data_IF_621226287024
#
_entry.id   IF_621226287024
#
_cell.length_a   1.000
_cell.length_b   1.000
_cell.length_c   1.000
_cell.angle_alpha   90.00
_cell.angle_beta   90.00
_cell.angle_gamma   90.00
#
_symmetry.space_group_name_H-M   'P 1'
#
loop_
_entity.id
_entity.type
_entity.pdbx_description
1 polymer ?
#
# COMPACT_ATOMS: atom_id res chain seq x y z
N UNK A 1 -16.67 7.18 -25.81
CA UNK A 1 -15.53 6.85 -26.41
C UNK A 1 -14.45 6.86 -25.06
N UNK A 2 -13.42 6.04 -25.31
CA UNK A 2 -12.86 5.91 -23.60
C UNK A 2 -11.89 7.23 -23.25
N UNK A 3 -11.58 7.75 -22.21
CA UNK A 3 -10.80 8.90 -21.42
C UNK A 3 -9.47 9.21 -22.46
N UNK A 4 -9.11 7.98 -22.47
CA UNK A 4 -7.74 8.30 -22.70
C UNK A 4 -7.75 8.29 -24.57
N UNK A 5 -8.30 8.22 -25.14
CA UNK A 5 -8.71 8.03 -26.94
C UNK A 5 -9.03 9.60 -26.66
N UNK A 6 -9.58 10.62 -26.19
CA UNK A 6 -9.87 11.82 -26.23
C UNK A 6 -8.08 12.55 -25.96
N UNK A 7 -7.38 11.90 -24.80
CA UNK A 7 -6.33 12.67 -24.60
C UNK A 7 -5.14 12.30 -25.75
N UNK A 8 -5.53 11.37 -26.65
CA UNK A 8 -4.74 10.82 -27.57
C UNK A 8 -5.09 11.56 -28.81
N UNK A 9 -6.09 11.95 -29.20
CA UNK A 9 -6.31 13.15 -30.51
C UNK A 9 -6.24 13.92 -30.01
N UNK A 10 -6.21 14.66 -28.98
CA UNK A 10 -6.00 15.86 -28.32
C UNK A 10 -4.18 16.48 -28.43
N UNK A 11 -3.65 15.20 -27.89
CA UNK A 11 -1.69 15.41 -28.37
C UNK A 11 -1.47 15.34 -29.84
N UNK A 12 -2.31 14.80 -30.54
CA UNK A 12 -2.32 14.91 -32.35
C UNK A 12 -2.18 15.78 -32.38
N UNK A 13 -3.32 16.62 -32.73
CA UNK A 13 -3.42 17.91 -32.68
C UNK A 13 -2.94 19.05 -32.38
N UNK A 14 -2.31 18.90 -31.10
CA UNK A 14 -1.34 20.21 -30.61
C UNK A 14 -0.28 19.85 -31.32
N UNK A 15 0.58 18.38 -31.56
CA UNK A 15 1.52 18.09 -32.52
C UNK A 15 1.57 18.75 -34.04
N UNK A 16 0.09 18.43 -34.30
CA UNK A 16 0.53 18.99 -35.66
C UNK A 16 0.43 20.38 -36.06
N UNK A 17 -0.43 21.37 -34.72
CA UNK A 17 -0.35 22.58 -35.06
C UNK A 17 0.93 23.31 -35.00
N UNK A 18 2.02 22.49 -34.02
CA UNK A 18 3.20 22.86 -33.67
C UNK A 18 4.28 22.63 -34.79
N UNK A 19 3.83 21.41 -35.46
CA UNK A 19 5.17 21.14 -36.88
C UNK A 19 4.47 22.11 -37.47
N UNK A 20 3.36 22.36 -37.66
CA UNK A 20 2.93 23.42 -39.02
C UNK A 20 3.25 24.49 -38.90
N UNK A 21 3.63 25.62 -37.64
CA UNK A 21 4.17 26.41 -36.98
C UNK A 21 4.99 26.12 -37.92
N UNK A 22 6.22 25.66 -37.09
CA UNK A 22 7.90 25.00 -37.81
C UNK A 22 7.59 24.90 -39.33
N UNK A 23 7.07 24.59 -40.03
CA UNK A 23 7.02 24.46 -41.70
C UNK A 23 6.61 25.85 -42.35
N UNK A 24 5.75 26.93 -41.65
CA UNK A 24 5.48 27.64 -41.71
C UNK A 24 6.90 28.82 -41.94
N UNK A 25 7.18 28.85 -40.84
CA UNK A 25 8.72 29.69 -39.83
C UNK A 25 9.63 28.90 -40.93
N UNK A 26 9.82 28.05 -40.88
CA UNK A 26 11.28 27.39 -42.21
C UNK A 26 10.91 28.28 -43.19
N UNK A 27 9.56 27.69 -44.17
CA UNK A 27 9.23 28.64 -45.56
C UNK A 27 9.51 30.01 -45.05
N UNK A 28 9.01 30.69 -44.61
CA UNK A 28 9.16 32.67 -43.99
C UNK A 28 10.71 32.54 -44.15
N UNK A 29 11.75 31.92 -43.56
CA UNK A 29 13.00 31.95 -42.86
C UNK A 29 13.46 32.00 -44.75
N UNK A 30 13.31 30.75 -45.44
CA UNK A 30 13.83 30.48 -47.14
C UNK A 30 13.68 31.56 -47.62
N UNK A 31 12.88 32.22 -47.69
CA UNK A 31 12.30 32.83 -48.29
C UNK A 31 12.63 34.51 -48.17
N UNK A 32 13.36 34.89 -46.82
CA UNK A 32 13.66 36.10 -46.32
C UNK A 32 15.00 36.36 -46.22
N UNK A 33 16.06 34.98 -46.11
CA UNK A 33 17.32 35.25 -46.28
C UNK A 33 17.72 34.06 -47.08
N UNK A 34 18.83 34.40 -48.02
CA UNK A 34 19.39 33.96 -48.58
C UNK A 34 20.30 32.43 -47.98
N UNK A 35 19.84 31.73 -47.78
CA UNK A 35 20.70 30.54 -47.32
C UNK A 35 21.90 30.70 -47.10
N UNK A 36 23.10 31.26 -46.59
CA UNK A 36 24.32 31.06 -46.05
C UNK A 36 24.75 30.51 -45.24
N UNK A 37 25.88 29.67 -45.76
CA UNK A 37 26.48 28.15 -45.14
C UNK A 37 26.72 28.10 -43.87
N UNK A 38 26.61 29.24 -42.89
CA UNK A 38 26.38 29.76 -41.64
C UNK A 38 24.97 29.46 -40.71
N UNK A 39 23.77 29.79 -41.86
CA UNK A 39 22.52 29.59 -41.61
C UNK A 39 22.62 28.17 -41.01
N UNK A 40 22.62 27.20 -42.50
CA UNK A 40 22.26 26.20 -42.00
C UNK A 40 23.07 25.48 -41.17
N UNK A 41 24.35 25.61 -40.72
CA UNK A 41 25.09 24.99 -39.43
C UNK A 41 24.54 25.85 -38.40
N UNK A 42 24.28 26.93 -38.43
CA UNK A 42 23.43 27.07 -37.00
C UNK A 42 22.04 26.19 -36.98
N UNK A 43 21.09 26.09 -38.23
CA UNK A 43 20.30 24.93 -37.54
C UNK A 43 20.43 23.70 -37.24
N UNK A 44 21.41 23.18 -37.91
CA UNK A 44 21.89 21.52 -38.09
C UNK A 44 22.41 21.63 -36.35
N UNK A 45 23.25 22.47 -35.90
CA UNK A 45 23.82 22.60 -34.59
C UNK A 45 22.49 22.56 -33.50
N UNK A 46 21.33 23.03 -33.79
CA UNK A 46 20.38 23.26 -32.92
C UNK A 46 19.53 22.38 -32.80
N UNK A 47 19.13 21.63 -34.09
CA UNK A 47 18.70 20.40 -34.58
C UNK A 47 19.05 19.18 -33.54
N UNK A 48 20.74 19.30 -33.72
CA UNK A 48 21.51 18.00 -32.64
C UNK A 48 21.63 17.82 -31.18
N UNK A 49 21.72 19.66 -30.87
CA UNK A 49 21.77 19.99 -29.75
C UNK A 49 20.01 19.31 -29.10
N UNK A 50 18.77 19.17 -29.88
CA UNK A 50 17.46 19.32 -29.62
C UNK A 50 17.65 17.41 -29.22
N UNK A 51 17.98 17.12 -30.46
CA UNK A 51 18.32 15.59 -29.98
C UNK A 51 18.78 14.66 -29.46
N UNK A 52 20.31 15.74 -29.20
CA UNK A 52 21.33 15.07 -28.04
C UNK A 52 20.25 15.16 -26.54
N UNK A 53 19.64 16.57 -26.18
CA UNK A 53 18.69 16.50 -24.76
C UNK A 53 17.75 15.26 -24.77
N UNK A 54 17.06 15.02 -26.23
CA UNK A 54 15.83 14.48 -26.17
C UNK A 54 16.30 12.43 -25.88
N UNK A 55 17.55 12.39 -26.49
CA UNK A 55 18.36 11.04 -25.91
C UNK A 55 18.58 11.06 -24.76
N UNK A 56 19.03 11.87 -24.09
CA UNK A 56 19.94 12.25 -22.57
C UNK A 56 18.61 11.79 -21.66
N UNK A 57 17.37 12.50 -22.00
CA UNK A 57 16.31 12.70 -21.31
C UNK A 57 15.06 11.41 -21.04
N UNK A 58 15.74 10.70 -22.19
CA UNK A 58 15.04 9.23 -23.06
C UNK A 58 15.77 8.27 -21.35
N UNK A 59 17.33 8.53 -21.61
CA UNK A 59 18.41 7.67 -20.90
C UNK A 59 18.26 7.87 -19.97
N UNK A 60 17.68 8.90 -18.67
CA UNK A 60 17.73 9.44 -17.26
C UNK A 60 16.09 8.69 -17.51
N UNK A 61 15.22 8.90 -17.85
CA UNK A 61 13.89 8.21 -17.64
C UNK A 61 13.61 6.62 -17.87
N UNK A 62 14.72 5.81 -18.25
CA UNK A 62 15.12 4.52 -18.22
C UNK A 62 15.47 4.64 -16.82
N UNK A 63 16.81 4.51 -16.67
CA UNK A 63 17.52 4.50 -15.76
C UNK A 63 17.37 4.83 -14.02
N UNK A 64 15.83 5.90 -14.06
CA UNK A 64 14.95 6.21 -12.89
C UNK A 64 14.29 4.87 -12.84
N UNK A 65 13.34 4.72 -14.36
CA UNK A 65 12.50 3.65 -14.17
C UNK A 65 12.84 1.99 -13.73
N UNK A 66 14.02 1.72 -14.54
CA UNK A 66 15.03 0.56 -14.05
C UNK A 66 15.36 0.22 -12.55
N UNK A 67 15.61 1.33 -12.04
CA UNK A 67 16.72 1.76 -10.69
C UNK A 67 15.15 1.34 -9.70
N UNK A 68 13.89 1.96 -9.87
CA UNK A 68 12.59 1.80 -9.45
C UNK A 68 12.63 0.41 -9.22
N UNK A 69 12.60 -0.07 -10.08
CA UNK A 69 12.09 -1.43 -10.57
C UNK A 69 13.01 -2.96 -9.76
N UNK A 70 13.87 -2.50 -9.77
CA UNK A 70 15.48 -2.91 -9.03
C UNK A 70 15.29 -2.71 -7.42
N UNK A 71 15.08 -1.82 -7.33
CA UNK A 71 14.61 -1.22 -5.68
C UNK A 71 12.93 -1.98 -5.13
N UNK A 72 12.32 -2.36 -6.01
CA UNK A 72 11.52 -2.95 -5.74
C UNK A 72 11.57 -4.42 -5.72
N UNK A 73 11.98 -4.82 -6.91
CA UNK A 73 12.37 -6.29 -6.78
C UNK A 73 13.22 -6.82 -5.77
N UNK A 74 14.07 -5.68 -5.13
CA UNK A 74 15.01 -6.73 -4.03
C UNK A 74 14.81 -6.06 -2.52
N UNK A 75 13.29 -5.13 -2.80
CA UNK A 75 12.83 -4.93 -1.27
C UNK A 75 11.52 -5.74 -1.02
N UNK A 76 10.99 -6.39 -2.23
CA UNK A 76 9.74 -7.18 -2.35
C UNK A 76 9.87 -8.41 -1.29
N UNK A 77 10.75 -9.62 -1.54
CA UNK A 77 10.73 -10.76 -1.10
C UNK A 77 11.15 -10.40 0.79
N UNK A 78 11.96 -9.08 1.02
CA UNK A 78 11.77 -9.15 2.41
C UNK A 78 10.60 -8.30 3.19
N UNK A 79 9.99 -7.25 2.76
CA UNK A 79 8.75 -6.48 2.65
C UNK A 79 7.83 -7.97 3.11
N UNK A 80 7.44 -8.99 1.46
CA UNK A 80 6.62 -10.08 2.12
C UNK A 80 6.82 -10.76 2.99
N UNK A 81 7.84 -11.35 3.69
CA UNK A 81 8.21 -11.91 4.99
C UNK A 81 8.35 -11.23 6.12
N UNK A 82 7.82 -9.89 6.30
CA UNK A 82 7.53 -9.57 7.23
C UNK A 82 6.10 -9.18 7.03
N UNK A 83 5.24 -8.95 5.87
CA UNK A 83 3.84 -9.03 6.13
C UNK A 83 3.27 -10.62 6.27
N UNK A 84 3.88 -11.16 5.83
CA UNK A 84 3.75 -12.87 6.22
C UNK A 84 3.89 -13.48 7.90
N UNK A 85 4.66 -12.56 8.16
CA UNK A 85 4.72 -12.81 9.68
C UNK A 85 3.70 -11.68 10.84
N UNK A 86 3.39 -10.72 10.47
CA UNK A 86 2.55 -9.95 10.75
C UNK A 86 1.28 -10.64 10.56
N UNK A 87 0.72 -11.26 9.58
CA UNK A 87 -0.30 -11.83 9.21
C UNK A 87 -0.22 -13.12 10.08
N UNK A 88 0.57 -13.98 10.10
CA UNK A 88 0.68 -15.16 11.24
C UNK A 88 -0.05 -15.18 12.29
N UNK A 89 0.71 -13.72 12.81
CA UNK A 89 0.31 -13.22 14.17
C UNK A 89 -1.29 -13.15 14.21
N UNK A 90 -2.08 -12.35 13.07
CA UNK A 90 -3.13 -11.94 13.35
C UNK A 90 -4.40 -13.05 13.12
N UNK A 91 -3.71 -13.80 12.50
CA UNK A 91 -4.47 -15.04 11.95
C UNK A 91 -4.85 -16.11 13.58
N UNK A 92 -3.86 -15.88 14.38
CA UNK A 92 -3.16 -16.96 15.39
C UNK A 92 -4.52 -16.01 16.20
N UNK A 93 -4.65 -14.78 16.35
CA UNK A 93 -5.26 -14.53 17.19
C UNK A 93 -7.01 -14.20 16.98
N UNK A 94 -7.31 -14.21 15.19
CA UNK A 94 -8.34 -14.52 15.01
C UNK A 94 -9.04 -15.73 15.33
N UNK A 95 -8.08 -17.01 15.14
CA UNK A 95 -8.24 -18.26 15.80
C UNK A 95 -8.88 -18.44 16.99
N UNK A 96 -7.67 -18.12 18.23
CA UNK A 96 -8.16 -17.95 19.29
C UNK A 96 -9.64 -16.85 19.73
N UNK A 97 -9.85 -15.92 19.11
CA UNK A 97 -10.58 -14.85 19.44
C UNK A 97 -12.13 -15.88 18.62
N UNK A 98 -12.32 -16.57 17.70
CA UNK A 98 -13.05 -17.29 16.81
C UNK A 98 -13.36 -18.29 18.13
N UNK A 99 -12.47 -19.01 18.91
CA UNK A 99 -12.31 -20.49 20.21
C UNK A 99 -13.31 -19.64 21.21
N UNK A 100 -12.64 -18.57 21.63
CA UNK A 100 -13.01 -17.55 22.84
C UNK A 100 -15.54 -17.45 22.37
N UNK A 101 -14.97 -16.73 21.51
CA UNK A 101 -16.81 -16.27 21.37
C UNK A 101 -17.66 -17.10 20.83
N UNK A 102 -17.12 -18.71 20.31
CA UNK A 102 -17.64 -20.04 20.61
C UNK A 102 -18.08 -20.73 21.92
N UNK A 103 -17.25 -20.06 22.67
CA UNK A 103 -17.17 -21.01 24.38
C UNK A 103 -18.10 -19.54 25.01
N UNK A 104 -17.93 -18.31 24.57
CA UNK A 104 -19.29 -17.12 25.09
C UNK A 104 -20.54 -17.59 24.64
N UNK A 105 -20.48 -18.31 23.15
CA UNK A 105 -22.36 -18.58 23.38
C UNK A 105 -23.17 -19.71 23.78
N UNK A 106 -22.40 -20.11 24.70
CA UNK A 106 -22.98 -21.25 25.75
C UNK A 106 -22.78 -20.78 27.54
N UNK A 107 -23.08 -22.05 28.08
CA UNK A 107 -22.84 -21.99 29.46
C UNK A 107 -21.53 -21.93 29.86
N UNK A 108 -20.91 -20.97 30.74
CA UNK A 108 -20.06 -19.95 30.71
C UNK A 108 -18.34 -21.17 31.27
N UNK A 109 -18.29 -22.13 30.44
CA UNK A 109 -16.73 -22.90 31.10
C UNK A 109 -15.52 -22.78 30.66
N UNK A 110 -15.46 -21.90 29.90
CA UNK A 110 -14.10 -21.34 29.82
C UNK A 110 -13.33 -20.75 30.44
N UNK A 111 -12.39 -20.99 31.41
CA UNK A 111 -11.63 -20.94 32.50
C UNK A 111 -11.13 -19.25 32.00
N UNK A 112 -11.27 -17.91 32.79
CA UNK A 112 -10.62 -17.04 32.15
C UNK A 112 -9.23 -16.98 32.12
N UNK A 113 -8.92 -17.35 33.27
CA UNK A 113 -7.45 -17.90 32.85
C UNK A 113 -6.78 -18.11 31.66
N UNK A 114 -7.40 -19.07 31.25
CA UNK A 114 -7.16 -19.50 29.47
C UNK A 114 -7.35 -18.17 28.12
N UNK A 115 -8.25 -18.01 28.79
CA UNK A 115 -8.05 -16.29 28.11
C UNK A 115 -7.69 -15.36 28.14
N UNK A 116 -7.56 -14.99 29.33
CA UNK A 116 -6.19 -14.15 29.79
C UNK A 116 -4.72 -14.32 29.56
N UNK A 117 -4.01 -15.93 29.73
CA UNK A 117 -3.18 -16.23 29.00
C UNK A 117 -2.92 -15.74 27.47
N UNK A 118 -3.86 -16.27 26.49
CA UNK A 118 -4.00 -16.38 25.46
C UNK A 118 -3.74 -14.88 24.78
N UNK A 119 -4.30 -13.66 25.34
CA UNK A 119 -4.40 -12.49 25.11
C UNK A 119 -3.38 -12.23 25.82
N UNK A 120 -2.67 -12.44 26.69
CA UNK A 120 -1.09 -11.55 27.51
C UNK A 120 0.17 -12.11 26.53
N UNK A 121 -0.26 -13.52 25.72
CA UNK A 121 0.92 -14.39 24.82
C UNK A 121 1.11 -12.90 23.39
N UNK A 122 -0.34 -12.50 22.84
CA UNK A 122 -0.67 -11.90 21.82
C UNK A 122 -0.03 -10.49 22.13
N UNK A 123 -0.39 -9.79 22.97
CA UNK A 123 0.01 -8.63 23.50
C UNK A 123 1.61 -8.65 24.14
N UNK A 124 2.30 -9.46 24.31
CA UNK A 124 3.59 -9.65 24.43
C UNK A 124 4.45 -9.57 23.30
N UNK A 125 3.97 -10.06 22.28
CA UNK A 125 4.26 -10.30 20.33
C UNK A 125 3.90 -8.75 20.14
N UNK A 126 2.93 -8.03 20.48
CA UNK A 126 2.61 -6.98 19.79
C UNK A 126 3.56 -5.93 19.27
N UNK A 127 4.45 -5.67 20.06
CA UNK A 127 5.69 -4.70 20.02
C UNK A 127 6.24 -4.92 18.58
N UNK A 128 6.64 -6.27 18.85
CA UNK A 128 7.78 -7.39 17.48
C UNK A 128 7.22 -7.20 16.33
N UNK A 129 5.98 -7.51 16.12
CA UNK A 129 4.83 -7.36 14.87
C UNK A 129 4.67 -6.18 14.56
N UNK A 130 4.46 -4.98 15.49
CA UNK A 130 4.42 -4.08 15.17
C UNK A 130 5.80 -2.98 14.13
N UNK A 131 6.67 -3.14 14.89
CA UNK A 131 8.42 -2.99 14.21
C UNK A 131 8.05 -3.50 12.74
N UNK A 132 7.73 -5.09 12.59
CA UNK A 132 7.25 -5.62 11.49
C UNK A 132 6.52 -5.10 10.59
N UNK A 133 5.51 -4.28 10.78
CA UNK A 133 4.46 -3.65 10.63
C UNK A 133 5.16 -2.73 9.60
N UNK A 134 5.80 -1.98 10.43
CA UNK A 134 6.64 -0.40 9.88
C UNK A 134 7.48 -0.86 8.94
N UNK A 135 7.73 -2.26 8.47
CA UNK A 135 9.07 -2.67 7.55
C UNK A 135 8.09 -2.98 6.32
N UNK A 136 6.85 -3.22 6.25
CA UNK A 136 6.01 -3.34 5.37
C UNK A 136 5.65 -1.92 4.82
N UNK A 137 4.65 -1.05 5.35
CA UNK A 137 4.24 0.05 4.83
C UNK A 137 3.53 0.92 5.90
N UNK A 138 3.14 2.48 5.95
CA UNK A 138 2.44 2.65 6.92
C UNK A 138 0.93 2.19 7.22
N UNK A 139 0.74 2.07 5.88
CA UNK A 139 -1.42 1.21 5.76
C UNK A 139 -1.51 0.22 7.13
N UNK A 140 -0.12 -1.26 6.85
CA UNK A 140 -0.23 -2.22 7.32
C UNK A 140 0.09 -1.75 8.38
N UNK A 141 1.10 -1.32 9.30
CA UNK A 141 1.40 -0.67 10.66
C UNK A 141 0.18 -0.02 11.37
N UNK A 142 -0.45 0.68 10.53
CA UNK A 142 -2.13 0.86 11.41
C UNK A 142 -3.53 0.38 11.51
N UNK A 143 -3.52 -0.76 10.66
CA UNK A 143 -4.26 -2.02 10.59
C UNK A 143 -3.53 -3.19 11.63
N UNK A 144 -2.71 -3.09 11.55
CA UNK A 144 -1.89 -4.07 12.98
C UNK A 144 -1.90 -3.44 13.75
N UNK A 145 -2.17 -2.23 14.21
CA UNK A 145 -1.95 -1.66 15.67
C UNK A 145 -3.29 -1.72 16.21
N UNK A 146 -4.18 -1.47 14.99
CA UNK A 146 -6.02 -1.91 16.14
C UNK A 146 -6.20 -2.73 16.41
N UNK A 147 -5.70 -3.91 15.38
CA UNK A 147 -5.63 -5.60 15.79
C UNK A 147 -4.78 -5.81 17.40
N UNK A 148 -3.90 -4.99 17.42
CA UNK A 148 -3.06 -5.08 19.14
C UNK A 148 -4.02 -4.21 20.42
N UNK A 149 -4.62 -3.08 19.57
CA UNK A 149 -5.12 -2.03 20.45
C UNK A 149 -6.67 -3.34 20.71
N UNK A 150 -7.09 -4.07 20.03
CA UNK A 150 -8.26 -4.65 20.57
C UNK A 150 -7.66 -6.07 21.12
N UNK A 151 -6.85 -6.47 21.16
CA UNK A 151 -5.83 -7.76 22.11
C UNK A 151 -6.02 -7.47 23.30
N UNK A 152 -5.62 -5.75 23.32
CA UNK A 152 -5.38 -5.06 24.72
C UNK A 152 -6.83 -5.02 25.64
N UNK A 153 -7.87 -4.31 24.63
CA UNK A 153 -9.29 -4.14 24.77
C UNK A 153 -9.85 -5.40 25.87
N UNK A 154 -9.74 -6.87 24.53
CA UNK A 154 -9.79 -8.13 25.60
C UNK A 154 -9.46 -8.24 26.82
N UNK A 155 -7.83 -8.34 26.67
CA UNK A 155 -7.15 -8.54 27.62
C UNK A 155 -7.81 -8.09 29.10
N UNK A 156 -7.93 -6.74 29.16
CA UNK A 156 -8.89 -5.97 30.15
C UNK A 156 -10.07 -6.34 30.35
N UNK A 157 -10.98 -6.48 29.47
CA UNK A 157 -12.26 -6.74 29.75
C UNK A 157 -12.57 -8.37 30.35
N UNK A 158 -11.73 -9.36 30.48
CA UNK A 158 -11.66 -10.56 30.42
C UNK A 158 -11.45 -10.62 32.31
N UNK A 159 -10.79 -10.05 32.53
CA UNK A 159 -10.99 -9.65 34.32
C UNK A 159 -12.54 -9.55 34.99
N UNK A 160 -13.37 -8.65 34.15
CA UNK A 160 -15.04 -8.81 34.48
C UNK A 160 -15.30 -9.27 34.61
N UNK A 161 -14.99 -10.52 33.72
CA UNK A 161 -15.90 -11.81 33.29
C UNK A 161 -16.78 -12.80 34.22
N UNK A 162 -15.79 -12.65 35.14
CA UNK A 162 -16.16 -13.77 36.62
C UNK A 162 -16.64 -12.67 37.70
N UNK A 163 -16.60 -11.35 37.35
CA UNK A 163 -17.70 -10.13 38.64
C UNK A 163 -18.89 -11.21 39.10
N UNK A 164 -18.73 -11.08 40.40
CA UNK A 164 -20.14 -11.36 41.15
C UNK A 164 -21.58 -10.28 40.72
N UNK A 165 -21.17 -9.16 40.05
CA UNK A 165 -21.79 -8.06 39.92
C UNK A 165 -22.26 -8.58 37.90
N UNK A 166 -23.53 -8.57 38.26
CA UNK A 166 -24.30 -9.78 37.09
C UNK A 166 -24.13 -8.56 35.84
N UNK A 167 -24.31 -6.93 36.34
CA UNK A 167 -24.23 -5.91 35.11
C UNK A 167 -22.67 -5.63 34.47
N UNK A 168 -21.90 -5.70 35.68
CA UNK A 168 -20.14 -5.74 34.99
C UNK A 168 -20.18 -6.69 34.01
N UNK A 169 -20.37 -8.25 34.77
CA UNK A 169 -20.15 -9.52 33.94
C UNK A 169 -20.48 -9.25 32.56
N UNK A 170 -21.78 -8.80 32.35
CA UNK A 170 -22.64 -8.77 31.23
C UNK A 170 -21.79 -7.71 30.30
N UNK A 171 -21.76 -6.31 30.54
CA UNK A 171 -20.74 -5.43 29.99
C UNK A 171 -19.43 -6.21 29.45
N UNK A 172 -18.67 -6.82 30.02
CA UNK A 172 -17.47 -7.33 29.61
C UNK A 172 -17.42 -8.59 29.06
N UNK A 173 -18.79 -9.09 28.76
CA UNK A 173 -19.24 -10.29 27.91
C UNK A 173 -19.33 -9.37 26.87
N UNK A 174 -20.11 -8.15 26.25
CA UNK A 174 -20.53 -7.12 25.26
C UNK A 174 -19.33 -6.56 24.55
N UNK A 175 -18.23 -6.73 25.87
CA UNK A 175 -16.91 -5.63 25.51
C UNK A 175 -16.31 -6.69 24.50
N UNK A 176 -15.80 -7.69 25.15
CA UNK A 176 -15.41 -8.89 24.26
C UNK A 176 -15.74 -9.38 23.26
N UNK A 177 -17.25 -9.24 23.16
CA UNK A 177 -17.35 -10.15 21.62
C UNK A 177 -17.91 -8.86 20.69
N UNK A 178 -17.30 -7.79 21.17
CA UNK A 178 -17.44 -7.14 20.29
C UNK A 178 -15.97 -6.68 19.79
N UNK A 179 -14.94 -6.51 20.28
CA UNK A 179 -13.83 -6.55 20.30
C UNK A 179 -13.49 -7.57 19.28
N UNK A 180 -13.68 -8.58 19.74
CA UNK A 180 -13.61 -10.33 18.66
C UNK A 180 -13.90 -10.04 17.09
N UNK A 181 -15.17 -9.42 17.05
CA UNK A 181 -15.48 -9.17 15.79
C UNK A 181 -15.16 -8.01 14.81
N UNK A 182 -13.94 -7.06 15.75
CA UNK A 182 -13.40 -6.17 15.15
C UNK A 182 -11.57 -7.14 15.14
N UNK A 183 -11.36 -7.51 15.82
CA UNK A 183 -10.45 -8.48 15.10
C UNK A 183 -10.64 -9.48 13.67
N UNK A 184 -11.52 -9.68 13.42
CA UNK A 184 -12.08 -10.71 12.89
C UNK A 184 -11.79 -9.77 11.39
N UNK A 185 -12.36 -9.01 11.32
CA UNK A 185 -12.80 -8.01 10.05
C UNK A 185 -11.34 -7.58 9.86
N UNK A 186 -10.70 -6.43 10.86
CA UNK A 186 -9.50 -6.20 10.59
C UNK A 186 -8.38 -7.15 9.84
N UNK A 187 -8.24 -8.16 10.50
CA UNK A 187 -7.67 -9.83 10.08
C UNK A 187 -7.84 -10.09 8.51
N UNK A 188 -9.40 -9.70 8.59
CA UNK A 188 -9.90 -10.05 6.79
C UNK A 188 -9.25 -8.74 5.66
N UNK A 189 -9.58 -7.49 6.54
CA UNK A 189 -9.37 -6.61 5.53
C UNK A 189 -7.57 -6.40 5.46
N UNK A 190 -6.54 -7.00 6.48
CA UNK A 190 -5.31 -6.62 6.44
C UNK A 190 -5.01 -8.30 5.29
N UNK A 191 -5.84 -9.58 4.97
CA UNK A 191 -5.25 -10.23 4.29
C UNK A 191 -5.71 -9.71 2.55
N UNK A 192 -6.74 -8.95 2.89
CA UNK A 192 -7.13 -8.04 1.40
C UNK A 192 -6.13 -7.37 1.00
N UNK A 193 -5.44 -6.34 1.81
CA UNK A 193 -4.37 -5.29 1.84
C UNK A 193 -3.13 -6.06 1.27
N UNK A 194 -2.99 -6.97 1.57
CA UNK A 194 -1.44 -8.20 1.40
C UNK A 194 -1.80 -8.75 -0.16
N UNK A 195 -3.23 -9.43 -0.15
CA UNK A 195 -2.95 -9.82 -1.71
C UNK A 195 -3.16 -8.77 -2.53
N UNK A 196 -3.50 -7.24 -2.47
CA UNK A 196 -3.50 -6.26 -3.85
C UNK A 196 -2.01 -6.27 -3.40
N UNK A 197 -1.53 -5.76 -2.68
CA UNK A 197 0.11 -5.25 -2.49
C UNK A 197 0.88 -6.49 -3.31
N UNK A 198 0.78 -7.59 -3.40
CA UNK A 198 0.99 -9.08 -4.37
C UNK A 198 0.81 -8.96 -5.83
N UNK A 199 -0.06 -8.89 -5.66
CA UNK A 199 -0.91 -7.87 -7.23
C UNK A 199 0.17 -6.84 -7.95
N UNK A 200 -0.22 -5.80 -7.19
CA UNK A 200 0.71 -4.66 -7.54
C UNK A 200 1.75 -4.54 -7.62
N UNK A 201 2.79 -5.98 -7.23
CA UNK A 201 4.29 -6.17 -7.55
C UNK A 201 4.86 -6.62 -8.16
N UNK A 202 3.88 -7.46 -9.03
CA UNK A 202 3.86 -8.74 -10.12
C UNK A 202 3.38 -8.14 -11.67
N UNK A 203 2.66 -6.88 -11.82
CA UNK A 203 2.20 -6.34 -12.70
C UNK A 203 3.15 -5.14 -12.95
#
# INVERSE_FOLDING_TARGET
MSDKNQKVILYAVLISIVIADFFIYFWLLSRLLKWETSMIAGVLSFLGAVLGGMITLGGVYLTITNEKKNRLRDSYPIKKRYADKVLKWANEGKTNTNSITSKLRGDFSAPTEIIQSIFSELEKQSDEILDYATKVNGKFYNDTKQIADEYYSISNSVEFIDSEDKLNKEYARMDVKRSANNIIKLTNELESNLKQITNDSLN
#
